data_IF_425287323020
#
_entry.id   IF_425287323020
#
_cell.length_a   1.000
_cell.length_b   1.000
_cell.length_c   1.000
_cell.angle_alpha   90.00
_cell.angle_beta   90.00
_cell.angle_gamma   90.00
#
_symmetry.space_group_name_H-M   'P 1'
#
loop_
_entity.id
_entity.type
_entity.pdbx_description
1 polymer ?
#
# COMPACT_ATOMS: atom_id res chain seq x y z
N UNK A 1 42.89 -74.27 33.28
CA UNK A 1 43.02 -72.30 33.37
C UNK A 1 43.00 -72.45 31.84
N UNK A 2 41.94 -72.50 30.86
CA UNK A 2 41.04 -71.18 30.97
C UNK A 2 41.55 -70.92 29.44
N UNK A 3 41.72 -71.15 28.35
CA UNK A 3 41.68 -70.80 27.09
C UNK A 3 40.15 -70.03 26.46
N UNK A 4 40.69 -68.59 26.74
CA UNK A 4 39.26 -68.10 25.98
C UNK A 4 39.55 -67.05 24.42
N UNK A 5 38.65 -66.90 23.48
CA UNK A 5 38.92 -66.91 22.25
C UNK A 5 38.52 -65.01 22.31
N UNK A 6 39.71 -64.45 22.08
CA UNK A 6 39.16 -63.23 21.36
C UNK A 6 38.09 -62.82 20.24
N UNK A 7 36.78 -62.41 21.19
CA UNK A 7 35.89 -61.63 20.03
C UNK A 7 36.17 -60.42 19.06
N UNK A 8 36.03 -60.35 18.26
CA UNK A 8 35.93 -59.63 16.96
C UNK A 8 34.83 -58.39 17.47
N UNK A 9 35.09 -57.24 16.94
CA UNK A 9 33.82 -56.50 17.17
C UNK A 9 33.37 -56.32 16.14
N UNK A 10 31.87 -56.81 16.13
CA UNK A 10 30.57 -56.58 15.16
C UNK A 10 30.94 -55.27 14.21
N UNK A 11 30.77 -55.19 12.93
CA UNK A 11 30.77 -54.15 12.20
C UNK A 11 28.71 -53.60 11.99
N UNK A 12 28.78 -52.46 13.01
CA UNK A 12 27.27 -51.82 12.73
C UNK A 12 27.45 -51.51 11.39
N UNK A 13 26.31 -52.26 11.19
CA UNK A 13 25.79 -51.80 9.63
C UNK A 13 24.58 -50.31 9.47
N UNK A 14 25.67 -49.38 8.64
CA UNK A 14 25.40 -48.36 8.78
C UNK A 14 23.83 -48.47 7.76
N UNK A 15 22.47 -48.31 8.85
CA UNK A 15 21.59 -47.89 8.23
C UNK A 15 21.10 -46.63 7.46
N UNK A 16 21.39 -47.15 6.02
CA UNK A 16 20.98 -45.99 4.96
C UNK A 16 19.80 -45.39 5.67
N UNK A 17 19.68 -44.35 5.78
CA UNK A 17 18.44 -43.32 6.05
C UNK A 17 17.68 -43.32 4.25
N UNK A 18 16.49 -43.44 4.42
CA UNK A 18 15.77 -43.74 3.50
C UNK A 18 16.05 -42.34 2.49
N UNK A 19 16.52 -42.53 1.60
CA UNK A 19 16.61 -40.96 0.46
C UNK A 19 15.28 -40.38 0.43
N UNK A 20 15.03 -39.26 0.94
CA UNK A 20 13.77 -38.36 0.83
C UNK A 20 13.65 -38.11 -0.41
N UNK A 21 13.04 -38.86 -1.38
CA UNK A 21 12.87 -38.12 -2.68
C UNK A 21 12.23 -36.72 -3.08
N UNK A 22 13.21 -35.97 -3.31
CA UNK A 22 12.78 -34.32 -3.68
C UNK A 22 11.88 -34.44 -4.26
N UNK A 23 10.98 -33.69 -3.75
CA UNK A 23 9.55 -33.59 -4.68
C UNK A 23 10.06 -32.73 -6.26
N UNK A 24 9.32 -33.45 -7.40
CA UNK A 24 9.66 -32.92 -8.37
C UNK A 24 9.55 -30.96 -8.31
N UNK A 25 10.33 -30.66 -9.27
CA UNK A 25 10.95 -29.02 -9.36
C UNK A 25 8.71 -28.67 -9.77
N UNK A 26 8.51 -27.87 -9.71
CA UNK A 26 7.16 -27.24 -9.99
C UNK A 26 7.36 -25.96 -10.39
N UNK A 27 6.94 -25.65 -11.64
CA UNK A 27 7.84 -24.06 -12.23
C UNK A 27 6.55 -22.85 -11.30
N UNK A 28 7.40 -22.02 -10.63
CA UNK A 28 6.41 -21.02 -10.31
C UNK A 28 5.52 -20.55 -10.64
N UNK A 29 3.74 -20.54 -10.25
CA UNK A 29 2.77 -20.36 -10.87
C UNK A 29 3.08 -18.22 -10.78
N UNK A 30 2.07 -18.02 -12.35
CA UNK A 30 2.39 -16.51 -12.43
C UNK A 30 0.86 -15.70 -11.50
N UNK A 31 0.80 -15.34 -10.67
CA UNK A 31 -0.43 -14.70 -10.35
C UNK A 31 -0.30 -13.10 -10.83
N UNK A 32 -1.12 -12.93 -11.71
CA UNK A 32 -1.38 -11.33 -12.33
C UNK A 32 -1.16 -10.25 -11.34
N UNK A 33 -2.12 -10.35 -10.34
CA UNK A 33 -2.40 -9.35 -9.67
C UNK A 33 -1.52 -9.15 -8.63
N UNK A 34 -0.62 -9.97 -7.92
CA UNK A 34 0.32 -9.88 -7.39
C UNK A 34 1.63 -9.11 -8.12
N UNK A 35 1.66 -9.70 -9.31
CA UNK A 35 2.94 -9.18 -10.12
C UNK A 35 2.71 -7.81 -10.17
N UNK A 36 1.78 -7.24 -11.18
CA UNK A 36 1.41 -6.09 -11.29
C UNK A 36 1.88 -4.91 -10.17
N UNK A 37 1.13 -5.29 -9.01
CA UNK A 37 1.29 -4.78 -7.81
C UNK A 37 3.13 -5.11 -7.25
N UNK A 38 3.59 -5.83 -7.65
CA UNK A 38 5.12 -5.91 -7.55
C UNK A 38 5.79 -4.70 -8.13
N UNK A 39 5.46 -5.22 -9.78
CA UNK A 39 5.63 -4.17 -10.68
C UNK A 39 5.71 -2.99 -10.52
N UNK A 40 4.78 -1.99 -10.07
CA UNK A 40 4.15 -0.97 -9.76
C UNK A 40 5.24 -0.16 -8.22
N UNK A 41 5.44 -1.28 -6.92
CA UNK A 41 6.39 -1.07 -5.87
C UNK A 41 7.30 -1.01 -6.56
N UNK A 42 7.90 -1.39 -7.57
CA UNK A 42 9.39 -1.69 -7.63
C UNK A 42 9.82 -0.38 -8.61
N UNK A 43 8.65 -0.05 -9.78
CA UNK A 43 8.67 1.06 -10.33
C UNK A 43 8.76 2.47 -9.48
N UNK A 44 8.22 2.85 -8.26
CA UNK A 44 8.21 3.83 -6.98
C UNK A 44 9.71 3.71 -6.84
N UNK A 45 10.14 2.42 -5.73
CA UNK A 45 11.01 2.43 -5.43
C UNK A 45 12.36 2.79 -6.02
N UNK A 46 12.76 2.44 -7.42
CA UNK A 46 13.72 2.58 -8.41
C UNK A 46 13.81 3.63 -9.19
N UNK A 47 12.69 4.17 -9.20
CA UNK A 47 12.77 5.37 -10.20
C UNK A 47 12.03 6.61 -9.92
N UNK A 48 11.79 6.28 -8.49
CA UNK A 48 11.02 7.77 -7.58
C UNK A 48 9.43 8.38 -8.89
N UNK A 49 9.30 7.10 -9.34
CA UNK A 49 7.72 7.28 -10.25
C UNK A 49 6.65 7.47 -9.05
N UNK A 50 5.62 8.28 -9.18
CA UNK A 50 4.48 8.50 -9.02
C UNK A 50 3.63 7.71 -8.92
N UNK A 51 2.89 6.33 -8.28
CA UNK A 51 1.95 5.07 -7.89
C UNK A 51 0.57 5.35 -9.02
N UNK A 52 0.35 6.73 -8.22
CA UNK A 52 -0.84 7.68 -9.43
C UNK A 52 -0.66 7.53 -10.67
N UNK A 53 0.56 7.97 -11.02
CA UNK A 53 0.80 7.90 -12.81
C UNK A 53 1.03 6.23 -13.10
N UNK A 54 1.65 5.61 -12.43
CA UNK A 54 2.56 4.18 -12.97
C UNK A 54 1.24 2.83 -12.69
N UNK A 55 0.50 2.94 -11.96
CA UNK A 55 -0.60 1.96 -11.49
C UNK A 55 -1.56 1.73 -12.78
N UNK A 56 -1.99 2.96 -13.36
CA UNK A 56 -3.49 3.35 -14.07
C UNK A 56 -2.75 2.83 -15.45
N UNK A 57 -1.84 2.97 -16.34
CA UNK A 57 -1.66 2.34 -17.51
C UNK A 57 -1.03 0.82 -17.33
N UNK A 58 -0.82 0.17 -16.05
CA UNK A 58 -0.36 -0.89 -16.19
C UNK A 58 -1.97 -1.96 -15.36
N UNK A 59 -2.73 -1.16 -15.23
CA UNK A 59 -3.92 -1.73 -14.99
C UNK A 59 -4.98 -1.62 -15.84
N UNK A 60 -4.89 -0.69 -17.32
CA UNK A 60 -5.42 -0.33 -18.48
C UNK A 60 -4.60 -1.48 -19.23
N UNK A 61 -3.35 -2.28 -19.11
CA UNK A 61 -2.98 -3.19 -20.05
C UNK A 61 -3.11 -4.27 -19.32
N UNK A 62 -3.42 -4.76 -17.74
CA UNK A 62 -3.88 -6.36 -17.09
C UNK A 62 -4.92 -6.37 -17.93
N UNK A 63 -5.89 -5.21 -17.75
CA UNK A 63 -7.73 -5.61 -18.21
C UNK A 63 -7.59 -5.82 -19.79
N UNK A 64 -6.67 -5.72 -20.59
CA UNK A 64 -6.87 -6.50 -22.25
C UNK A 64 -6.80 -8.19 -22.27
N UNK A 65 -6.17 -8.67 -20.80
CA UNK A 65 -6.68 -9.91 -20.55
C UNK A 65 -8.01 -10.09 -19.92
N UNK A 66 -8.78 -10.92 -20.94
CA UNK A 66 -10.36 -11.30 -20.50
C UNK A 66 -10.40 -11.76 -18.99
N UNK A 67 -9.55 -12.61 -18.36
CA UNK A 67 -8.89 -13.27 -17.00
C UNK A 67 -8.93 -12.83 -16.42
N UNK A 68 -8.65 -11.32 -16.33
CA UNK A 68 -8.48 -10.24 -15.45
C UNK A 68 -9.41 -8.65 -15.67
N UNK A 69 -10.26 -9.25 -13.94
CA UNK A 69 -11.38 -8.71 -14.35
C UNK A 69 -11.46 -7.57 -13.17
N UNK A 70 -12.74 -6.65 -12.89
CA UNK A 70 -12.81 -5.60 -11.99
C UNK A 70 -12.58 -6.05 -10.59
N UNK A 71 -12.51 -7.12 -9.95
CA UNK A 71 -11.82 -8.14 -8.44
C UNK A 71 -10.28 -7.32 -8.31
N UNK A 72 -9.84 -8.25 -9.55
CA UNK A 72 -8.53 -8.56 -9.71
C UNK A 72 -8.27 -6.89 -9.94
N UNK A 73 -8.31 -5.87 -10.66
CA UNK A 73 -7.58 -4.58 -10.31
C UNK A 73 -8.32 -3.65 -8.98
N UNK A 74 -9.17 -4.31 -8.57
CA UNK A 74 -9.37 -3.63 -6.80
C UNK A 74 -8.36 -4.50 -6.16
N UNK A 75 -8.19 -5.66 -6.16
CA UNK A 75 -7.18 -6.08 -5.30
C UNK A 75 -5.92 -5.79 -5.69
N UNK A 76 -5.84 -5.63 -7.15
CA UNK A 76 -3.95 -4.98 -6.99
C UNK A 76 -3.77 -3.56 -6.81
N UNK A 77 -5.14 -2.54 -6.64
CA UNK A 77 -5.23 -1.24 -6.91
C UNK A 77 -5.06 -1.31 -4.68
N UNK A 78 -5.57 -2.05 -4.21
CA UNK A 78 -5.14 -2.21 -2.58
C UNK A 78 -3.92 -2.86 -2.35
N UNK A 79 -3.08 -3.41 -3.06
CA UNK A 79 -1.77 -4.20 -2.51
C UNK A 79 -0.89 -2.88 -2.77
N UNK A 80 -0.88 -2.62 -4.08
CA UNK A 80 -0.26 -1.56 -3.95
C UNK A 80 -0.05 -0.05 -2.99
N UNK A 81 -1.21 0.26 -2.89
CA UNK A 81 -1.63 1.59 -1.93
C UNK A 81 -1.66 1.42 -0.47
N UNK A 82 -2.07 -0.05 -0.48
CA UNK A 82 -1.95 -0.39 1.16
C UNK A 82 0.05 -0.82 1.65
N UNK A 83 0.22 -1.14 0.65
CA UNK A 83 1.89 -1.08 0.56
C UNK A 83 2.61 -0.46 0.97
N UNK A 84 2.23 0.73 0.09
CA UNK A 84 2.94 1.92 0.57
C UNK A 84 2.66 2.96 1.68
N UNK A 85 1.47 3.21 1.48
CA UNK A 85 0.92 3.99 2.73
C UNK A 85 1.42 3.10 4.52
N UNK A 86 1.53 1.70 4.67
CA UNK A 86 1.73 1.11 5.11
C UNK A 86 4.08 1.00 5.68
N UNK A 87 4.20 1.60 4.63
CA UNK A 87 5.65 0.96 4.04
C UNK A 87 6.41 1.18 5.13
N UNK A 88 6.37 2.91 5.87
CA UNK A 88 7.06 2.63 7.20
C UNK A 88 6.93 1.72 8.50
N UNK A 89 5.89 1.44 8.94
CA UNK A 89 5.64 0.26 9.67
C UNK A 89 5.70 -1.47 9.44
N UNK A 90 5.96 -1.25 8.18
CA UNK A 90 6.09 -2.47 7.62
C UNK A 90 7.38 -2.88 7.47
N UNK A 91 8.23 -1.66 7.41
CA UNK A 91 9.78 -1.79 7.56
C UNK A 91 10.32 -2.17 8.88
N UNK A 92 9.40 -1.32 9.68
CA UNK A 92 9.72 -1.50 11.14
C UNK A 92 10.09 -3.04 11.71
N UNK A 93 8.48 -3.42 11.26
CA UNK A 93 8.37 -5.20 11.37
C UNK A 93 9.08 -5.90 10.77
N UNK A 94 9.71 -5.80 9.23
CA UNK A 94 10.77 -6.93 8.58
C UNK A 94 12.26 -6.43 9.50
N UNK A 95 12.51 -5.63 9.98
CA UNK A 95 13.49 -5.76 10.93
C UNK A 95 13.51 -6.01 11.73
N UNK A 96 12.54 -6.00 12.83
CA UNK A 96 12.10 -6.82 13.97
C UNK A 96 12.58 -8.68 13.52
N UNK A 97 11.85 -8.73 12.24
CA UNK A 97 12.08 -10.54 11.54
C UNK A 97 13.56 -10.34 11.12
N UNK A 98 14.38 -10.06 11.05
CA UNK A 98 15.79 -10.30 10.11
C UNK A 98 16.90 -9.47 10.99
N UNK A 99 18.13 -10.34 10.54
CA UNK A 99 19.33 -10.41 11.41
C UNK A 99 20.37 -9.20 10.59
N UNK A 100 19.55 -8.62 10.20
CA UNK A 100 20.68 -7.64 8.90
C UNK A 100 19.97 -6.24 8.80
N UNK A 101 20.84 -5.28 8.64
CA UNK A 101 19.80 -3.58 8.42
C UNK A 101 19.55 -3.91 6.82
N UNK A 102 18.39 -3.34 6.99
CA UNK A 102 17.16 -3.57 5.70
C UNK A 102 17.93 -2.83 4.34
N UNK A 103 19.13 -2.22 4.59
CA UNK A 103 19.71 -1.80 3.34
C UNK A 103 21.01 -2.55 3.20
N UNK A 104 21.01 -3.70 3.45
CA UNK A 104 21.80 -4.01 3.31
C UNK A 104 20.94 -5.96 2.65
N UNK A 105 19.70 -5.75 1.91
CA UNK A 105 18.56 -6.91 1.77
C UNK A 105 18.50 -6.07 0.06
N UNK A 106 18.43 -6.77 -0.91
CA UNK A 106 18.33 -6.42 -2.31
C UNK A 106 16.79 -5.52 -2.45
N UNK A 107 16.95 -4.57 -2.40
CA UNK A 107 15.38 -3.79 -3.38
C UNK A 107 14.38 -4.98 -3.45
N UNK A 108 14.41 -5.43 -4.47
CA UNK A 108 13.33 -6.58 -4.81
C UNK A 108 12.52 -7.27 -4.16
N UNK A 109 13.91 -8.00 -3.03
CA UNK A 109 13.32 -8.26 -1.97
C UNK A 109 12.88 -7.71 -0.75
N UNK A 110 12.80 -6.67 -0.73
CA UNK A 110 12.01 -5.98 0.27
C UNK A 110 10.75 -5.39 -0.35
N UNK A 111 10.13 -5.35 -1.20
CA UNK A 111 8.98 -5.06 -2.24
C UNK A 111 8.51 -6.13 -1.96
N UNK A 112 8.45 -7.41 -2.05
CA UNK A 112 8.23 -8.65 -1.88
C UNK A 112 7.61 -8.90 -0.63
N UNK A 113 8.31 -8.53 0.51
CA UNK A 113 8.40 -8.89 1.63
C UNK A 113 7.44 -7.59 2.38
N UNK A 114 7.72 -6.51 1.81
CA UNK A 114 6.23 -5.33 2.23
C UNK A 114 5.11 -6.00 1.24
N UNK A 115 5.37 -6.04 0.40
CA UNK A 115 4.07 -6.62 -0.29
C UNK A 115 3.18 -7.62 0.62
N UNK A 116 4.21 -8.78 1.06
CA UNK A 116 3.73 -9.34 1.56
C UNK A 116 3.25 -9.66 3.15
N UNK A 117 3.79 -8.38 3.53
CA UNK A 117 3.62 -7.89 5.09
C UNK A 117 2.48 -7.51 5.01
N UNK A 118 1.90 -6.53 3.92
CA UNK A 118 0.56 -5.67 3.73
C UNK A 118 -0.52 -6.91 3.39
N UNK A 119 0.17 -7.87 2.93
CA UNK A 119 -1.59 -8.53 2.98
C UNK A 119 -1.18 -9.62 4.26
N UNK A 120 -0.40 -9.97 5.08
CA UNK A 120 -0.46 -10.23 6.40
C UNK A 120 -1.16 -9.41 7.48
N UNK A 121 -0.70 -8.52 7.33
CA UNK A 121 -1.30 -7.45 8.25
C UNK A 121 -2.19 -6.46 8.34
N UNK A 122 -2.66 -6.11 7.07
CA UNK A 122 -3.25 -4.45 6.38
C UNK A 122 -4.37 -5.29 5.75
N UNK A 123 -4.77 -6.73 5.57
CA UNK A 123 -5.44 -7.09 4.25
C UNK A 123 -6.57 -8.48 5.34
N UNK A 124 -7.70 -8.58 4.92
CA UNK A 124 -8.50 -10.17 5.06
C UNK A 124 -7.98 -11.13 4.78
N UNK A 125 -7.11 -11.27 3.68
CA UNK A 125 -6.26 -12.41 3.10
C UNK A 125 -5.56 -13.85 4.05
N UNK A 126 -6.59 -14.61 3.77
CA UNK A 126 -5.98 -15.96 4.71
C UNK A 126 -4.57 -15.61 5.03
N UNK A 127 -3.70 -16.23 6.14
CA UNK A 127 -2.26 -16.34 6.58
C UNK A 127 -1.96 -17.41 5.41
N UNK A 128 -2.22 -18.45 4.95
CA UNK A 128 -1.56 -19.31 4.35
C UNK A 128 -1.40 -18.87 2.79
N UNK A 129 -2.82 -18.11 2.85
CA UNK A 129 -2.69 -17.69 1.33
C UNK A 129 -1.69 -16.92 0.93
N UNK A 130 -1.52 -15.84 2.20
CA UNK A 130 -0.75 -14.37 1.72
C UNK A 130 0.79 -15.31 1.48
N UNK A 131 1.52 -15.50 2.57
CA UNK A 131 2.76 -16.27 2.52
C UNK A 131 2.66 -17.24 1.16
N UNK A 132 1.86 -17.69 1.21
CA UNK A 132 2.07 -19.22 -0.34
C UNK A 132 2.26 -18.31 -1.57
N UNK A 133 1.22 -17.28 -1.54
CA UNK A 133 1.42 -16.29 -2.87
C UNK A 133 2.70 -15.25 -3.40
N UNK A 134 2.73 -14.82 -1.92
CA UNK A 134 4.55 -13.88 -1.87
C UNK A 134 5.94 -14.94 -2.23
N UNK A 135 5.54 -16.18 -1.62
CA UNK A 135 6.16 -17.04 -2.05
C UNK A 135 6.63 -17.26 -3.65
N UNK A 136 5.53 -17.92 -4.25
CA UNK A 136 5.09 -17.97 -5.50
C UNK A 136 5.97 -16.80 -6.80
N UNK A 137 5.49 -15.50 -5.52
CA UNK A 137 5.89 -13.91 -6.43
C UNK A 137 7.45 -13.96 -6.57
N UNK A 138 8.03 -14.39 -5.36
CA UNK A 138 9.32 -14.37 -5.05
C UNK A 138 9.91 -15.72 -6.13
N UNK A 139 9.63 -16.79 -6.55
CA UNK A 139 10.20 -17.85 -6.49
C UNK A 139 10.23 -16.97 -8.54
N UNK A 140 8.82 -16.13 -8.97
CA UNK A 140 8.78 -15.68 -9.96
C UNK A 140 10.26 -14.52 -10.72
N UNK A 141 10.37 -13.68 -9.79
CA UNK A 141 10.91 -12.41 -9.87
C UNK A 141 12.22 -12.49 -9.28
N UNK A 142 12.81 -13.23 -8.61
CA UNK A 142 13.84 -13.36 -7.49
C UNK A 142 14.49 -14.97 -7.72
N UNK A 143 13.74 -15.58 -8.33
CA UNK A 143 14.02 -17.81 -8.14
C UNK A 143 14.45 -17.99 -6.27
N UNK A 144 14.21 -19.30 -7.09
CA UNK A 144 14.13 -20.28 -5.83
C UNK A 144 14.81 -19.75 -4.41
N UNK A 145 16.02 -19.35 -4.92
CA UNK A 145 17.12 -19.34 -3.72
C UNK A 145 16.30 -18.50 -2.71
N UNK A 146 16.00 -17.33 -3.30
CA UNK A 146 15.89 -15.55 -2.29
C UNK A 146 14.06 -16.11 -2.05
N UNK A 147 13.16 -16.52 -2.64
CA UNK A 147 12.39 -17.51 -2.22
C UNK A 147 12.33 -17.78 -0.62
N UNK A 148 12.78 -18.79 -0.89
CA UNK A 148 13.15 -19.49 0.76
C UNK A 148 13.27 -18.10 1.97
N UNK A 149 13.98 -17.33 1.58
CA UNK A 149 14.50 -16.18 2.73
C UNK A 149 12.97 -15.68 2.24
N UNK A 150 12.23 -15.27 1.76
CA UNK A 150 10.81 -14.42 2.05
C UNK A 150 10.10 -15.19 2.46
N UNK A 151 9.85 -16.71 2.34
CA UNK A 151 8.95 -17.62 3.45
C UNK A 151 9.57 -17.53 4.60
N UNK A 152 10.33 -17.70 5.39
CA UNK A 152 11.59 -17.63 6.28
C UNK A 152 11.09 -16.26 7.30
N UNK A 153 11.04 -15.05 6.63
CA UNK A 153 10.84 -14.03 7.02
C UNK A 153 8.88 -13.91 7.18
N UNK A 154 8.18 -13.77 6.19
CA UNK A 154 6.85 -13.87 6.24
C UNK A 154 6.23 -14.40 7.46
N UNK A 155 6.67 -15.80 7.41
CA UNK A 155 6.41 -16.85 8.52
C UNK A 155 6.75 -16.03 10.21
N UNK A 156 7.72 -15.22 9.99
CA UNK A 156 7.78 -14.27 11.13
C UNK A 156 6.85 -13.48 11.57
N UNK A 157 6.76 -12.51 10.44
CA UNK A 157 5.89 -11.60 10.05
C UNK A 157 4.49 -12.03 10.41
N UNK A 158 4.17 -13.41 9.90
CA UNK A 158 2.86 -13.98 10.76
C UNK A 158 2.39 -14.71 11.84
N UNK A 159 3.64 -14.07 12.77
CA UNK A 159 3.29 -14.83 13.96
C UNK A 159 2.52 -14.11 15.08
N UNK A 160 2.10 -12.48 14.70
CA UNK A 160 1.53 -11.46 15.12
C UNK A 160 0.68 -10.70 13.94
N UNK A 161 -0.98 -10.07 14.91
CA UNK A 161 -1.17 -9.25 13.91
C UNK A 161 -0.62 -7.90 13.86
N UNK A 162 -1.31 -6.44 13.52
CA UNK A 162 -0.20 -5.87 13.13
C UNK A 162 -0.47 -5.27 14.84
N UNK A 163 -1.44 -5.06 15.58
CA UNK A 163 -1.46 -4.74 17.07
C UNK A 163 -0.14 -5.11 17.49
N UNK A 164 -0.21 -6.14 17.51
CA UNK A 164 0.91 -6.91 18.88
C UNK A 164 2.31 -6.97 17.86
N UNK A 165 2.40 -6.38 17.00
CA UNK A 165 3.51 -5.62 15.96
C UNK A 165 4.05 -4.10 16.51
N UNK A 166 3.12 -3.23 16.51
CA UNK A 166 2.99 -2.21 17.17
C UNK A 166 3.40 -2.18 18.31
N UNK A 167 2.86 -2.64 19.15
CA UNK A 167 3.28 -2.88 20.65
C UNK A 167 5.07 -3.40 20.87
N UNK A 168 5.50 -4.03 19.80
CA UNK A 168 6.73 -4.22 20.00
C UNK A 168 7.83 -3.63 19.03
N UNK A 169 7.68 -2.66 18.22
CA UNK A 169 8.37 -2.06 17.44
C UNK A 169 8.62 -0.65 17.53
N UNK A 170 7.29 -0.30 17.85
CA UNK A 170 7.50 0.66 18.00
C UNK A 170 7.84 1.32 19.71
N UNK A 171 8.83 2.19 19.65
CA UNK A 171 9.32 2.91 21.03
C UNK A 171 8.14 3.59 21.77
N UNK A 172 8.55 3.30 23.07
CA UNK A 172 7.32 3.93 24.19
C UNK A 172 7.34 4.91 23.88
N UNK A 173 6.06 5.61 23.86
CA UNK A 173 5.39 7.11 23.54
C UNK A 173 6.30 8.40 24.50
N UNK A 174 6.19 7.62 25.72
CA UNK A 174 6.76 8.81 26.71
C UNK A 174 8.47 9.06 26.70
N UNK A 175 8.88 8.20 25.95
CA UNK A 175 10.51 8.06 25.95
C UNK A 175 10.70 8.86 24.62
N UNK A 176 10.01 8.33 23.39
CA UNK A 176 10.21 9.41 22.21
C UNK A 176 8.82 8.96 21.61
N UNK A 177 8.04 10.15 21.43
CA UNK A 177 7.01 10.38 20.73
C UNK A 177 6.58 10.55 19.17
N UNK A 178 7.44 11.20 18.50
CA UNK A 178 7.89 11.16 17.08
C UNK A 178 7.87 9.72 16.62
N UNK A 179 9.48 9.77 17.17
CA UNK A 179 9.40 7.85 16.74
C UNK A 179 8.42 6.68 16.83
N UNK A 180 7.47 7.00 17.88
CA UNK A 180 6.46 5.82 18.24
C UNK A 180 5.91 6.32 16.80
N UNK A 181 4.71 7.52 16.53
CA UNK A 181 4.11 7.93 15.85
C UNK A 181 4.63 7.75 14.49
N UNK A 182 5.49 7.68 14.33
CA UNK A 182 5.94 7.02 12.74
C UNK A 182 6.16 5.87 12.70
N UNK A 183 6.01 5.30 13.87
CA UNK A 183 6.04 3.75 13.26
C UNK A 183 4.56 3.60 13.23
N UNK A 184 3.61 3.46 14.46
CA UNK A 184 2.06 3.42 14.23
C UNK A 184 1.75 4.12 13.28
N UNK A 185 1.45 5.28 12.77
CA UNK A 185 1.07 5.83 11.82
C UNK A 185 1.94 5.75 9.88
N UNK A 186 2.66 5.34 10.19
CA UNK A 186 3.94 4.96 8.82
C UNK A 186 4.39 6.40 8.29
N UNK A 187 4.18 7.13 8.92
CA UNK A 187 5.29 8.61 8.29
C UNK A 187 6.77 8.68 8.63
N UNK A 188 7.29 9.32 7.94
CA UNK A 188 8.80 9.65 8.28
C UNK A 188 8.76 10.33 9.50
N UNK A 189 9.96 10.44 10.51
CA UNK A 189 9.92 11.13 11.73
C UNK A 189 9.88 12.60 11.24
N UNK A 190 10.74 12.74 10.14
CA UNK A 190 10.58 14.67 9.83
C UNK A 190 8.96 14.58 9.31
N UNK A 191 8.29 14.04 8.81
CA UNK A 191 6.55 14.53 8.66
C UNK A 191 6.19 14.40 9.88
N UNK A 192 6.30 13.61 10.86
CA UNK A 192 5.61 13.84 12.20
C UNK A 192 5.68 14.58 12.69
N UNK A 193 6.97 14.97 12.92
CA UNK A 193 7.47 16.68 13.38
C UNK A 193 7.14 18.07 12.25
N UNK A 194 7.14 18.10 11.55
CA UNK A 194 6.88 19.03 10.44
C UNK A 194 4.69 19.17 10.90
N UNK A 195 4.17 18.23 10.81
CA UNK A 195 2.76 18.03 10.98
C UNK A 195 2.12 18.47 12.14
N UNK A 196 3.28 18.49 13.63
CA UNK A 196 3.18 18.35 14.53
C UNK A 196 3.55 20.19 15.05
N UNK A 197 4.51 20.67 14.24
CA UNK A 197 4.69 21.64 14.79
C UNK A 197 3.84 22.88 14.07
N UNK A 198 2.92 21.95 12.57
CA UNK A 198 1.84 22.50 12.34
C UNK A 198 0.56 23.40 13.31
N UNK A 199 0.63 21.91 13.86
CA UNK A 199 -0.92 22.10 14.84
C UNK A 199 -0.56 23.24 16.21
N UNK A 200 1.25 23.95 16.20
CA UNK A 200 1.24 25.03 16.75
C UNK A 200 2.27 24.17 18.31
N UNK A 201 2.97 23.12 17.73
CA UNK A 201 3.44 21.98 18.69
C UNK A 201 3.47 21.67 20.29
N UNK A 202 1.64 21.32 20.18
CA UNK A 202 1.10 21.04 21.09
C UNK A 202 0.77 19.33 20.62
N UNK A 203 0.79 18.52 21.99
CA UNK A 203 0.33 17.57 21.35
C UNK A 203 -1.04 16.70 20.71
N UNK A 204 -1.97 18.07 20.51
CA UNK A 204 -3.44 17.38 20.70
C UNK A 204 -3.84 17.50 19.32
N UNK A 205 -4.51 16.65 18.99
CA UNK A 205 -4.89 16.62 17.44
C UNK A 205 -3.52 15.88 16.51
N UNK A 206 -2.46 15.41 17.42
CA UNK A 206 -1.32 15.35 15.90
C UNK A 206 -1.81 13.92 15.28
N UNK A 207 -2.44 12.83 16.31
CA UNK A 207 -2.96 11.12 16.12
C UNK A 207 -3.97 11.17 15.60
N UNK A 208 -5.17 11.78 15.36
CA UNK A 208 -6.19 12.09 14.59
C UNK A 208 -5.72 12.70 13.24
N UNK A 209 -4.64 13.66 13.00
CA UNK A 209 -4.45 14.10 11.86
C UNK A 209 -3.40 12.84 11.27
N UNK A 210 -2.55 12.16 11.96
CA UNK A 210 -1.55 11.44 10.93
C UNK A 210 -2.44 10.12 10.77
N UNK A 211 -3.83 9.76 11.13
CA UNK A 211 -4.87 8.70 11.16
C UNK A 211 -5.91 9.16 9.68
N UNK A 212 -6.04 10.45 9.87
CA UNK A 212 -6.73 11.18 8.41
C UNK A 212 -5.68 11.13 7.81
N UNK A 213 -4.66 11.78 7.35
CA UNK A 213 -3.79 11.23 6.20
C UNK A 213 -3.73 9.84 6.04
N UNK A 214 -3.85 8.98 6.73
CA UNK A 214 -3.94 7.34 6.21
C UNK A 214 -5.00 7.10 5.97
N UNK A 215 -5.92 7.79 6.31
CA UNK A 215 -7.08 7.73 5.55
C UNK A 215 -7.24 7.35 4.22
N UNK A 216 -7.80 6.56 3.41
CA UNK A 216 -8.00 6.21 1.60
C UNK A 216 -8.42 7.61 0.80
N UNK A 217 -7.96 8.16 0.36
CA UNK A 217 -8.66 9.32 -0.28
C UNK A 217 -9.92 9.01 -1.18
N UNK A 218 -11.14 10.11 -0.31
CA UNK A 218 -12.30 9.94 -1.31
C UNK A 218 -12.04 10.93 -2.62
N UNK A 219 -12.93 9.91 -3.50
CA UNK A 219 -12.41 10.93 -4.61
C UNK A 219 -14.43 11.73 -4.60
N UNK A 220 -13.95 13.12 -5.24
CA UNK A 220 -14.39 14.85 -5.09
C UNK A 220 -14.50 15.23 -6.75
N UNK A 221 -15.46 15.29 -6.90
CA UNK A 221 -15.79 15.87 -8.09
C UNK A 221 -16.07 17.31 -8.12
N UNK A 222 -16.18 18.42 -8.88
CA UNK A 222 -16.72 19.65 -9.11
C UNK A 222 -17.20 20.10 -10.54
N UNK A 223 -18.47 20.53 -9.89
CA UNK A 223 -19.04 20.75 -10.70
C UNK A 223 -19.27 22.34 -10.96
N UNK A 224 -18.66 22.37 -12.56
CA UNK A 224 -17.72 23.63 -13.01
C UNK A 224 -19.47 24.89 -13.01
N UNK A 225 -19.37 26.41 -12.26
CA UNK A 225 -19.95 27.36 -12.42
C UNK A 225 -20.76 27.23 -13.95
N UNK A 226 -21.91 27.27 -14.21
CA UNK A 226 -22.44 27.70 -16.14
C UNK A 226 -22.00 26.99 -17.14
N UNK A 227 -21.75 25.50 -16.59
CA UNK A 227 -21.47 23.72 -17.48
C UNK A 227 -22.21 23.09 -16.66
N UNK A 228 -21.79 22.58 -15.51
CA UNK A 228 -23.26 21.84 -14.78
C UNK A 228 -23.05 22.23 -13.35
N UNK A 229 -24.17 21.56 -12.65
CA UNK A 229 -24.55 21.31 -11.19
C UNK A 229 -24.51 20.47 -10.48
N UNK A 230 -24.14 20.36 -8.71
CA UNK A 230 -24.29 19.54 -8.19
C UNK A 230 -25.23 18.51 -8.52
N UNK A 231 -26.49 18.91 -8.91
CA UNK A 231 -27.78 17.78 -8.60
C UNK A 231 -27.36 16.89 -9.93
N UNK A 232 -27.14 17.60 -10.82
CA UNK A 232 -26.43 17.23 -12.31
C UNK A 232 -25.84 15.75 -12.38
N UNK A 233 -24.81 16.01 -11.36
CA UNK A 233 -23.44 15.24 -11.12
C UNK A 233 -24.45 14.08 -9.90
N UNK A 234 -25.08 14.36 -9.30
CA UNK A 234 -25.49 13.97 -8.18
C UNK A 234 -26.74 12.55 -9.04
N UNK A 235 -27.64 13.15 -9.77
CA UNK A 235 -27.98 12.07 -11.03
C UNK A 235 -27.49 11.32 -11.83
N UNK A 236 -26.49 11.70 -12.03
CA UNK A 236 -25.05 10.67 -13.57
C UNK A 236 -24.45 9.70 -12.28
N UNK A 237 -24.40 9.99 -11.13
CA UNK A 237 -23.39 9.63 -10.29
C UNK A 237 -24.37 8.19 -9.62
N UNK A 238 -25.68 8.78 -9.57
CA UNK A 238 -26.66 7.66 -8.81
C UNK A 238 -26.76 8.42 -7.35
N UNK A 239 -27.91 8.50 -6.87
CA UNK A 239 -27.89 9.35 -5.27
C UNK A 239 -27.86 8.08 -4.44
N UNK A 240 -27.09 6.79 -4.93
CA UNK A 240 -27.16 5.98 -3.61
C UNK A 240 -25.39 5.86 -3.51
N UNK A 241 -24.72 6.64 -4.61
CA UNK A 241 -23.31 6.55 -4.98
C UNK A 241 -22.64 7.97 -4.92
N UNK A 242 -23.67 9.10 -4.54
CA UNK A 242 -23.12 10.29 -4.34
C UNK A 242 -22.90 11.17 -3.36
N UNK A 243 -22.48 11.48 -2.49
CA UNK A 243 -22.83 12.15 -1.67
C UNK A 243 -22.50 13.55 -1.76
N UNK A 244 -23.06 14.35 -0.65
CA UNK A 244 -22.55 15.92 -0.52
C UNK A 244 -21.40 15.91 -0.69
N UNK A 245 -20.99 17.71 -1.00
CA UNK A 245 -19.51 18.38 -0.51
C UNK A 245 -19.30 18.48 1.18
N UNK A 246 -18.74 18.18 1.76
CA UNK A 246 -18.40 18.57 3.23
C UNK A 246 -18.46 20.00 3.44
N UNK A 247 -18.30 20.65 2.36
CA UNK A 247 -17.42 21.86 3.13
C UNK A 247 -17.61 23.06 1.60
N UNK A 248 -17.62 22.50 0.02
CA UNK A 248 -17.79 23.18 -1.14
C UNK A 248 -18.58 22.94 -1.72
N UNK A 249 -19.51 24.15 -2.01
CA UNK A 249 -20.81 23.96 -2.53
C UNK A 249 -21.14 23.80 -3.92
N UNK A 250 -19.77 23.25 -4.49
CA UNK A 250 -19.18 22.64 -6.05
C UNK A 250 -19.30 21.01 -5.92
N UNK A 251 -19.19 20.72 -4.75
CA UNK A 251 -18.82 19.50 -4.78
C UNK A 251 -19.46 18.03 -4.68
N UNK A 252 -19.18 17.50 -5.10
CA UNK A 252 -20.13 15.47 -5.18
C UNK A 252 -19.01 15.14 -4.93
N UNK A 253 -19.16 13.95 -4.00
CA UNK A 253 -17.87 13.17 -3.46
C UNK A 253 -18.86 11.74 -3.53
N UNK A 254 -18.12 10.35 -4.69
CA UNK A 254 -18.09 9.24 -4.81
C UNK A 254 -18.18 8.44 -3.53
N UNK A 255 -19.53 7.80 -3.09
CA UNK A 255 -19.09 6.61 -1.94
C UNK A 255 -18.56 5.77 -1.81
N UNK A 256 -18.46 5.57 -2.63
CA UNK A 256 -17.64 4.24 -3.18
C UNK A 256 -16.15 4.28 -4.08
N UNK A 257 -16.15 5.14 -4.26
CA UNK A 257 -15.00 5.98 -5.37
C UNK A 257 -15.50 5.36 -7.25
N UNK A 258 -14.90 4.84 -7.83
CA UNK A 258 -14.84 4.81 -9.20
C UNK A 258 -13.80 5.00 -9.94
N UNK A 259 -14.38 4.96 -11.40
CA UNK A 259 -13.58 6.00 -12.53
C UNK A 259 -14.12 7.02 -13.11
N UNK A 260 -13.94 7.61 -12.65
CA UNK A 260 -14.32 9.18 -12.51
C UNK A 260 -14.59 9.68 -14.12
N UNK A 261 -13.32 9.58 -14.83
CA UNK A 261 -13.22 9.61 -16.39
C UNK A 261 -14.88 8.84 -17.29
N UNK A 262 -14.67 8.05 -17.09
CA UNK A 262 -16.38 7.42 -17.52
C UNK A 262 -17.29 8.30 -17.28
N UNK A 263 -17.30 9.35 -16.39
CA UNK A 263 -18.83 9.86 -16.34
C UNK A 263 -18.92 11.26 -17.33
N UNK A 264 -19.92 11.22 -18.03
CA UNK A 264 -20.15 12.03 -19.08
C UNK A 264 -19.69 13.48 -18.78
N UNK A 265 -20.27 14.24 -17.55
CA UNK A 265 -19.45 15.43 -17.54
C UNK A 265 -18.46 16.19 -16.73
N UNK A 266 -17.77 14.88 -16.34
CA UNK A 266 -16.41 14.92 -16.40
C UNK A 266 -15.46 14.73 -17.88
N UNK A 267 -16.05 13.93 -18.40
CA UNK A 267 -15.39 14.00 -19.97
C UNK A 267 -15.43 15.04 -21.28
N UNK A 268 -16.41 15.60 -20.87
CA UNK A 268 -17.03 16.97 -21.88
C UNK A 268 -16.31 17.91 -20.66
N UNK A 269 -15.57 17.77 -19.57
CA UNK A 269 -15.06 19.30 -18.76
C UNK A 269 -16.03 19.72 -18.52
N UNK A 270 -17.22 19.63 -18.28
CA UNK A 270 -18.09 20.25 -17.45
C UNK A 270 -18.23 20.15 -16.39
N UNK A 271 -17.71 18.85 -16.12
CA UNK A 271 -16.92 18.72 -14.40
C UNK A 271 -15.58 17.97 -14.61
N UNK A 272 -15.26 17.90 -13.34
CA UNK A 272 -13.88 17.34 -12.84
C UNK A 272 -13.36 16.79 -11.45
N UNK A 273 -12.10 16.13 -11.53
CA UNK A 273 -11.86 15.70 -10.58
C UNK A 273 -11.13 16.36 -9.35
N UNK A 274 -11.52 17.52 -8.50
CA UNK A 274 -11.07 17.88 -7.76
C UNK A 274 -11.03 17.73 -6.32
N UNK A 275 -10.46 18.13 -5.13
CA UNK A 275 -10.80 18.26 -3.53
C UNK A 275 -11.60 19.31 -3.38
N UNK A 276 -12.26 18.94 -2.36
CA UNK A 276 -13.23 20.50 -1.79
C UNK A 276 -12.10 21.63 -1.57
N UNK A 277 -10.72 21.41 -0.74
CA UNK A 277 -9.60 22.68 -0.50
C UNK A 277 -9.61 23.36 -1.74
N UNK A 278 -9.20 22.94 -2.98
CA UNK A 278 -9.06 23.68 -4.06
C UNK A 278 -9.66 24.28 -4.79
N UNK A 279 -11.15 23.41 -4.72
CA UNK A 279 -12.30 24.13 -4.69
C UNK A 279 -12.79 25.53 -4.18
N UNK A 280 -12.86 25.26 -2.48
CA UNK A 280 -12.32 26.87 -1.79
C UNK A 280 -11.85 27.92 -2.01
N UNK A 281 -10.81 27.45 -2.29
CA UNK A 281 -9.31 28.45 -3.52
C UNK A 281 -10.01 29.26 -4.00
N UNK A 282 -10.60 28.31 -5.26
CA UNK A 282 -10.80 29.08 -6.67
C UNK A 282 -12.46 30.16 -5.98
N UNK A 283 -13.19 29.25 -4.69
CA UNK A 283 -14.51 30.02 -4.44
C UNK A 283 -13.79 31.51 -3.75
N UNK A 284 -12.61 31.48 -3.06
CA UNK A 284 -12.17 32.26 -2.52
C UNK A 284 -12.01 33.27 -3.38
N UNK A 285 -10.60 33.36 -4.00
CA UNK A 285 -10.42 33.68 -5.25
C UNK A 285 -11.48 34.89 -6.04
N UNK A 286 -12.22 33.80 -6.25
CA UNK A 286 -13.25 34.46 -7.59
C UNK A 286 -14.67 35.60 -6.95
N UNK A 287 -14.49 35.28 -5.32
CA UNK A 287 -15.50 36.07 -4.75
C UNK A 287 -14.26 37.31 -4.07
N UNK A 288 -13.33 37.49 -3.94
CA UNK A 288 -12.52 38.60 -3.52
C UNK A 288 -12.79 39.50 -3.81
N UNK A 289 -12.86 40.60 -2.87
CA UNK A 289 -13.98 42.05 -3.25
C UNK A 289 -12.37 42.95 -4.22
N UNK A 290 -12.81 43.79 -5.19
CA UNK A 290 -12.24 44.37 -5.97
C UNK A 290 -12.00 45.68 -5.77
N UNK A 291 -10.86 46.48 -5.46
CA UNK A 291 -10.92 47.89 -4.93
C UNK A 291 -10.33 48.08 -6.71
N UNK A 292 -11.41 49.01 -7.12
CA UNK A 292 -11.25 50.01 -8.28
C UNK A 292 -11.66 49.61 -9.28
N UNK A 293 -11.54 50.04 -10.46
CA UNK A 293 -12.21 49.13 -11.78
C UNK A 293 -11.60 48.12 -12.38
N UNK A 294 -12.85 47.15 -12.68
CA UNK A 294 -12.21 45.87 -13.82
C UNK A 294 -12.07 46.32 -15.01
N UNK A 295 -10.99 46.87 -15.37
CA UNK A 295 -10.29 47.64 -16.75
C UNK A 295 -9.20 47.26 -17.06
N UNK A 296 -8.49 46.06 -16.02
CA UNK A 296 -6.96 46.26 -16.05
C UNK A 296 -7.01 44.36 -15.64
N UNK A 297 -6.82 43.81 -16.60
CA UNK A 297 -6.78 42.25 -16.64
C UNK A 297 -4.99 41.74 -17.00
N UNK A 298 -4.79 41.01 -16.27
CA UNK A 298 -2.69 40.73 -16.32
C UNK A 298 -2.94 39.41 -17.03
N UNK A 299 -2.99 40.29 -18.38
CA UNK A 299 -2.74 39.83 -19.83
C UNK A 299 -2.10 40.18 -20.15
N UNK A 300 -0.25 39.75 -19.91
CA UNK A 300 0.94 40.73 -20.41
C UNK A 300 1.06 40.92 -22.01
#
# INVERSE_FOLDING_TARGET
>A
MTDQPRRRPAQQSRRQQPNQQSKPYRRPQKDPVRLLAFEVLRAVDDRDAYANLVLPPLLKKARENPDFDGRDAALATELVYGTLRRQGTYDAVISACIDRPLRQVDPPVLDVLALGAHQLLGTRIPTHAAVSASVELARVVLGDGRAKFVNAVLRKVAADDLDGWLERVAPPYDEDAEAHLAVVHSHPRWIVSALWDSLGGGRAGIEDLLEADNERPEVTLVARPGRSTTDELTETVGEDSALPGRWSPYAVRLAEGGEPGAIEAVRDGRAGVQDEGSQLVAAALANAPLEGRDERWLDG
#
